data_IF_786975591304
#
_entry.id   IF_786975591304
#
_cell.length_a   1.000
_cell.length_b   1.000
_cell.length_c   1.000
_cell.angle_alpha   90.00
_cell.angle_beta   90.00
_cell.angle_gamma   90.00
#
_symmetry.space_group_name_H-M   'P 1'
#
loop_
_entity.id
_entity.type
_entity.pdbx_description
1 polymer ?
#
# COMPACT_ATOMS: atom_id res chain seq x y z
N UNK A 1 16.28 2.18 -9.34
CA UNK A 1 14.86 1.44 -7.99
C UNK A 1 14.18 0.86 -9.32
N UNK A 2 13.32 -0.13 -9.16
CA UNK A 2 12.07 -0.49 -10.27
C UNK A 2 11.20 -0.78 -8.86
N UNK A 3 9.86 -0.22 -9.30
CA UNK A 3 8.22 0.03 -8.66
C UNK A 3 7.51 -1.01 -9.60
N UNK A 4 7.16 -2.10 -8.65
CA UNK A 4 5.93 -2.38 -9.67
C UNK A 4 4.64 -2.46 -8.66
N UNK A 5 3.84 -1.96 -9.42
CA UNK A 5 1.66 -2.07 -8.72
C UNK A 5 1.51 -2.92 -8.60
N UNK A 6 1.85 -3.73 -7.84
CA UNK A 6 0.36 -5.49 -7.85
C UNK A 6 -0.48 -5.06 -7.61
N UNK A 7 -1.15 -4.28 -6.84
CA UNK A 7 -2.46 -4.26 -6.51
C UNK A 7 -2.54 -2.59 -6.09
N UNK A 8 -3.73 -1.53 -6.56
CA UNK A 8 -3.93 -0.05 -6.70
C UNK A 8 -5.13 -0.09 -5.91
N UNK A 9 -5.71 -1.01 -5.29
CA UNK A 9 -7.24 -0.67 -4.82
C UNK A 9 -6.88 -0.71 -3.27
N UNK A 10 -7.91 0.04 -2.45
CA UNK A 10 -8.31 -0.14 -0.76
C UNK A 10 -8.51 -1.44 -0.64
N UNK A 11 -8.88 -2.16 0.58
CA UNK A 11 -9.56 -3.30 1.01
C UNK A 11 -10.90 -3.78 0.59
N UNK A 12 -11.06 -4.53 -0.17
CA UNK A 12 -11.73 -5.34 -0.89
C UNK A 12 -11.91 -5.18 -2.48
N UNK A 13 -10.86 -4.68 -2.81
CA UNK A 13 -10.43 -3.96 -3.89
C UNK A 13 -12.21 -3.12 -4.87
N UNK A 14 -11.49 -3.60 -6.21
CA UNK A 14 -12.33 -2.95 -6.83
C UNK A 14 -12.98 -3.59 -8.18
N UNK A 15 -13.90 -4.40 -8.93
CA UNK A 15 -15.13 -3.95 -8.22
C UNK A 15 -15.02 -4.88 -6.90
N UNK A 16 -15.27 -4.31 -5.46
CA UNK A 16 -15.56 -5.09 -4.22
C UNK A 16 -16.57 -6.36 -4.44
N UNK A 17 -16.35 -7.50 -3.80
CA UNK A 17 -17.26 -8.44 -4.22
C UNK A 17 -19.14 -8.39 -3.67
N UNK A 18 -19.01 -7.77 -2.85
CA UNK A 18 -19.99 -7.45 -2.54
C UNK A 18 -21.25 -5.89 -2.94
N UNK A 19 -20.29 -5.17 -3.50
CA UNK A 19 -20.74 -3.87 -3.55
C UNK A 19 -21.16 -3.41 -4.89
N UNK A 20 -22.28 -2.79 -5.25
CA UNK A 20 -23.11 -2.27 -6.07
C UNK A 20 -23.45 -0.87 -6.03
N UNK A 21 -22.38 -0.36 -5.60
CA UNK A 21 -22.30 1.55 -6.34
C UNK A 21 -22.15 1.28 -7.69
N UNK A 22 -22.53 2.71 -7.77
CA UNK A 22 -22.34 3.29 -9.03
C UNK A 22 -20.92 2.36 -9.91
N UNK A 23 -20.01 2.48 -9.40
CA UNK A 23 -18.30 2.33 -9.95
C UNK A 23 -17.98 0.55 -9.98
N UNK A 24 -18.64 0.19 -9.17
CA UNK A 24 -18.81 -1.45 -8.99
C UNK A 24 -19.80 -2.28 -9.74
N UNK A 25 -20.52 -1.81 -9.96
CA UNK A 25 -21.64 -1.95 -11.31
C UNK A 25 -21.69 -1.38 -12.38
N UNK A 26 -20.72 -0.44 -12.56
CA UNK A 26 -20.03 0.79 -13.77
C UNK A 26 -19.02 -0.71 -14.61
N UNK A 27 -18.07 -1.18 -13.34
CA UNK A 27 -17.39 -1.86 -14.00
C UNK A 27 -17.72 -3.42 -14.61
N UNK A 28 -18.48 -3.62 -13.77
CA UNK A 28 -18.91 -5.00 -14.41
C UNK A 28 -19.81 -5.10 -15.11
N UNK A 29 -21.00 -4.28 -15.91
CA UNK A 29 -21.72 -4.19 -16.88
C UNK A 29 -20.76 -3.00 -17.69
N UNK A 30 -19.80 -3.04 -17.72
CA UNK A 30 -19.15 -2.08 -19.12
C UNK A 30 -19.55 -0.11 -18.95
N UNK A 31 -20.43 -0.02 -18.48
CA UNK A 31 -21.67 1.24 -18.38
C UNK A 31 -20.35 2.79 -17.91
N UNK A 32 -19.22 1.86 -17.30
CA UNK A 32 -17.88 2.71 -17.22
C UNK A 32 -17.18 2.35 -17.60
N UNK A 33 -15.68 3.61 -18.17
CA UNK A 33 -14.20 3.14 -18.89
C UNK A 33 -13.70 2.87 -17.51
N UNK A 34 -13.26 2.39 -16.49
CA UNK A 34 -12.82 1.68 -15.80
C UNK A 34 -12.41 0.30 -15.82
N UNK A 35 -10.99 0.35 -14.96
CA UNK A 35 -10.26 -1.45 -15.08
C UNK A 35 -10.38 -1.67 -13.19
N UNK A 36 -10.58 -3.07 -13.58
CA UNK A 36 -10.22 -3.76 -12.28
C UNK A 36 -9.23 -3.75 -11.76
N UNK A 37 -9.11 -3.75 -9.88
CA UNK A 37 -7.82 -3.45 -9.23
C UNK A 37 -7.99 -4.33 -7.96
N UNK A 38 -7.03 -5.11 -8.00
CA UNK A 38 -6.57 -6.13 -6.50
C UNK A 38 -6.31 -5.10 -5.49
N UNK A 39 -6.09 -5.43 -4.31
CA UNK A 39 -5.81 -4.71 -3.23
C UNK A 39 -4.17 -4.33 -2.58
N UNK A 40 -4.02 -3.01 -2.23
CA UNK A 40 -3.09 -2.60 -2.45
C UNK A 40 -1.51 -3.47 -1.83
N UNK A 41 -0.44 -3.29 -2.75
CA UNK A 41 0.36 -3.72 -2.43
C UNK A 41 1.41 -3.67 -3.94
N UNK A 42 2.57 -3.52 -3.12
CA UNK A 42 3.85 -3.14 -4.52
C UNK A 42 4.95 -4.05 -4.54
N UNK A 43 5.65 -4.01 -5.19
CA UNK A 43 7.26 -4.85 -4.80
C UNK A 43 8.00 -4.13 -5.57
N UNK A 44 9.37 -3.44 -5.03
CA UNK A 44 10.39 -2.97 -5.06
C UNK A 44 11.96 -3.65 -5.88
N UNK A 45 13.04 -3.57 -6.74
CA UNK A 45 13.91 -4.14 -6.87
C UNK A 45 15.22 -3.17 -7.06
N UNK A 46 16.09 -2.88 -7.03
CA UNK A 46 16.96 -2.25 -7.22
C UNK A 46 17.91 -3.43 -8.52
N UNK A 47 17.47 -4.43 -8.62
CA UNK A 47 18.40 -5.23 -9.69
C UNK A 47 17.16 -5.89 -10.89
N UNK A 48 15.77 -6.13 -10.17
CA UNK A 48 15.12 -6.45 -11.37
C UNK A 48 14.56 -7.68 -11.28
N UNK A 49 15.64 -8.22 -10.21
CA UNK A 49 15.67 -10.34 -10.10
C UNK A 49 15.34 -10.16 -9.13
N UNK A 50 15.01 -9.92 -8.09
CA UNK A 50 14.84 -9.94 -6.25
C UNK A 50 14.23 -9.11 -5.85
N UNK A 51 12.91 -8.90 -5.60
CA UNK A 51 12.11 -8.32 -4.98
C UNK A 51 11.58 -8.52 -3.67
N UNK A 52 11.62 -6.95 -2.65
CA UNK A 52 11.05 -6.55 -1.64
C UNK A 52 9.44 -6.62 -1.48
N UNK A 53 8.15 -7.44 -1.18
CA UNK A 53 7.10 -7.02 -1.76
C UNK A 53 6.75 -6.00 0.44
N UNK A 54 5.94 -4.73 -0.42
CA UNK A 54 5.34 -4.09 1.07
C UNK A 54 3.83 -4.48 0.80
N UNK A 55 3.28 -5.03 1.82
CA UNK A 55 2.27 -5.46 2.24
C UNK A 55 2.09 -6.88 1.29
N UNK A 56 1.44 -7.55 1.67
CA UNK A 56 0.61 -9.01 1.31
C UNK A 56 -0.56 -8.91 1.33
N UNK A 57 -1.57 -8.97 0.21
CA UNK A 57 -2.96 -8.53 0.15
C UNK A 57 -3.20 -9.68 -0.17
N UNK A 58 -4.79 -9.98 0.74
CA UNK A 58 -5.16 -11.09 -0.05
C UNK A 58 -5.17 -11.58 -1.31
N UNK A 59 -5.39 -10.91 -2.32
CA UNK A 59 -4.90 -10.85 -3.69
C UNK A 59 -3.70 -11.32 -3.93
N UNK A 60 -2.61 -11.67 -3.09
CA UNK A 60 -1.27 -11.96 -3.61
C UNK A 60 -1.07 -13.44 -4.50
N UNK A 61 -1.55 -14.10 -4.64
CA UNK A 61 -1.52 -15.28 -5.65
C UNK A 61 -1.84 -14.80 -7.00
N UNK A 62 -3.04 -14.04 -7.11
CA UNK A 62 -3.43 -13.65 -8.39
C UNK A 62 -2.40 -12.44 -8.96
N UNK A 63 -1.96 -11.42 -7.77
CA UNK A 63 -0.69 -10.58 -8.08
C UNK A 63 0.51 -11.10 -9.12
N UNK A 64 0.95 -11.98 -8.17
CA UNK A 64 2.00 -12.87 -8.11
C UNK A 64 1.76 -13.83 -9.42
N UNK A 65 0.79 -14.07 -10.17
CA UNK A 65 0.93 -15.10 -11.54
C UNK A 65 0.10 -13.87 -12.54
N UNK A 66 0.27 -12.62 -12.02
CA UNK A 66 0.12 -11.60 -13.13
C UNK A 66 1.21 -10.96 -13.52
N UNK A 67 2.36 -11.10 -12.59
CA UNK A 67 3.84 -10.29 -12.87
C UNK A 67 4.67 -11.15 -12.40
N UNK A 68 5.20 -11.97 -14.20
CA UNK A 68 6.03 -13.17 -14.01
C UNK A 68 7.42 -13.01 -13.09
N UNK A 69 8.14 -11.69 -13.46
CA UNK A 69 9.12 -10.83 -12.77
C UNK A 69 9.53 -11.17 -11.01
N UNK A 70 8.22 -11.76 -10.32
CA UNK A 70 8.06 -11.98 -9.06
C UNK A 70 8.38 -14.17 -9.15
N UNK A 71 8.63 -14.23 -10.47
CA UNK A 71 8.76 -16.12 -10.28
C UNK A 71 10.68 -15.98 -10.24
N UNK A 72 10.66 -17.17 -10.14
CA UNK A 72 12.22 -17.12 -9.77
C UNK A 72 12.59 -18.87 -10.81
N UNK A 73 12.69 -18.33 -12.28
CA UNK A 73 13.32 -19.07 -13.02
C UNK A 73 14.51 -20.12 -12.69
N UNK A 74 14.87 -21.42 -13.00
CA UNK A 74 15.55 -22.00 -13.29
C UNK A 74 15.38 -22.88 -11.91
N UNK A 75 14.31 -22.99 -10.88
CA UNK A 75 13.96 -23.74 -9.70
C UNK A 75 12.70 -24.58 -10.13
N UNK A 76 12.77 -25.74 -9.57
CA UNK A 76 11.76 -26.35 -9.42
C UNK A 76 10.59 -25.74 -8.02
N UNK A 77 10.91 -25.11 -7.58
CA UNK A 77 10.06 -24.30 -6.18
C UNK A 77 10.87 -23.09 -6.17
N UNK A 78 10.33 -21.86 -6.13
CA UNK A 78 10.83 -20.59 -5.63
C UNK A 78 10.06 -19.46 -6.49
N UNK A 79 10.35 -18.54 -5.46
CA UNK A 79 9.65 -17.11 -5.81
C UNK A 79 10.77 -16.27 -5.67
N UNK A 80 10.92 -14.85 -6.48
CA UNK A 80 11.85 -14.09 -6.31
C UNK A 80 11.78 -12.52 -5.14
N UNK A 81 10.27 -12.88 -4.69
CA UNK A 81 10.21 -12.48 -3.26
C UNK A 81 10.96 -12.75 -1.89
N UNK A 82 12.02 -12.06 -1.81
CA UNK A 82 13.09 -12.28 -0.92
C UNK A 82 12.99 -11.59 0.86
N UNK A 83 12.11 -10.61 0.83
CA UNK A 83 11.57 -9.83 1.64
C UNK A 83 10.19 -9.49 1.73
N UNK A 84 9.86 -9.54 2.97
CA UNK A 84 8.21 -8.99 3.10
C UNK A 84 7.98 -7.47 4.42
N UNK A 85 7.72 -6.40 3.53
CA UNK A 85 8.25 -5.19 4.68
C UNK A 85 6.14 -5.15 5.32
N UNK A 86 5.62 -5.00 5.72
CA UNK A 86 4.53 -4.64 6.35
C UNK A 86 4.16 -3.53 6.74
N UNK A 87 3.11 -2.74 5.85
CA UNK A 87 3.37 -1.00 6.94
C UNK A 87 2.37 -0.64 8.06
N UNK A 88 1.78 -2.16 8.12
CA UNK A 88 0.78 -1.91 9.45
C UNK A 88 0.37 -3.28 9.35
N UNK A 89 -0.77 -3.47 10.30
CA UNK A 89 -1.42 -5.00 10.94
C UNK A 89 -2.42 -5.10 9.89
N UNK A 90 -2.99 -4.21 9.09
CA UNK A 90 -4.59 -4.39 8.25
C UNK A 90 -4.55 -5.91 7.86
N UNK A 91 -5.56 -5.97 7.83
CA UNK A 91 -6.00 -7.43 6.88
C UNK A 91 -5.83 -7.23 5.69
N UNK A 92 -6.25 -6.60 5.30
CA UNK A 92 -5.76 -6.26 3.57
C UNK A 92 -4.22 -5.85 3.05
N UNK A 93 -3.25 -5.88 4.13
CA UNK A 93 -2.20 -6.12 4.05
C UNK A 93 -1.05 -6.94 4.48
N UNK A 94 -2.65 -7.94 5.51
CA UNK A 94 -0.56 -9.05 6.30
C UNK A 94 -2.11 -10.22 5.29
N UNK A 95 -2.87 -10.44 5.30
CA UNK A 95 -3.53 -12.06 4.79
C UNK A 95 -2.86 -12.67 4.00
N UNK A 96 -2.02 -12.18 3.00
CA UNK A 96 -1.45 -12.75 1.35
C UNK A 96 -0.43 -13.80 2.64
N UNK A 97 -0.04 -13.27 3.76
CA UNK A 97 1.03 -14.09 3.84
C UNK A 97 0.39 -15.47 4.25
N UNK A 98 -0.44 -15.79 4.89
CA UNK A 98 -1.32 -17.38 4.90
C UNK A 98 -1.21 -18.01 3.38
N UNK A 99 -0.95 -17.32 1.91
CA UNK A 99 -0.94 -18.07 0.75
C UNK A 99 0.40 -18.29 0.22
N UNK A 100 1.22 -17.70 1.32
CA UNK A 100 2.85 -18.04 1.04
C UNK A 100 3.43 -18.86 1.69
N UNK A 101 2.61 -19.49 2.60
CA UNK A 101 2.68 -20.47 3.50
C UNK A 101 3.77 -22.32 3.01
N UNK A 102 3.30 -22.05 2.02
CA UNK A 102 3.89 -23.12 0.98
C UNK A 102 5.50 -23.08 0.89
N UNK A 103 6.06 -21.63 0.97
CA UNK A 103 7.12 -20.99 0.64
C UNK A 103 7.93 -20.57 1.65
N UNK A 104 7.58 -20.91 2.76
CA UNK A 104 8.28 -20.94 4.16
C UNK A 104 9.61 -21.54 3.82
N UNK A 105 10.69 -20.97 4.63
CA UNK A 105 10.82 -19.37 5.72
C UNK A 105 10.65 -18.58 5.14
N UNK A 106 9.97 -17.24 5.16
CA UNK A 106 9.65 -15.93 4.89
C UNK A 106 10.55 -14.44 6.01
N UNK A 107 11.09 -13.95 4.87
CA UNK A 107 11.89 -12.62 6.26
C UNK A 107 10.46 -11.79 6.30
N UNK A 108 10.39 -11.40 7.28
CA UNK A 108 8.91 -9.77 7.25
C UNK A 108 9.63 -9.41 8.19
N UNK A 109 9.87 -7.69 7.76
CA UNK A 109 9.88 -6.73 8.61
C UNK A 109 8.79 -5.89 8.97
N UNK A 110 8.42 -6.09 10.43
CA UNK A 110 7.69 -4.66 10.63
C UNK A 110 8.06 -4.53 12.04
N UNK A 111 6.84 -3.49 12.32
CA UNK A 111 7.68 -2.55 13.67
C UNK A 111 7.09 -4.09 14.87
N UNK A 112 7.44 -3.50 16.53
CA UNK A 112 7.19 -4.28 17.44
C UNK A 112 5.81 -4.23 17.33
N UNK A 113 5.09 -3.23 17.38
CA UNK A 113 3.68 -3.23 17.75
C UNK A 113 2.65 -4.05 16.55
N UNK A 114 3.09 -3.91 14.91
CA UNK A 114 2.46 -4.56 14.62
C UNK A 114 2.72 -6.55 14.59
N UNK A 115 4.10 -6.38 14.56
CA UNK A 115 4.13 -7.95 15.07
C UNK A 115 3.09 -8.45 16.24
N UNK A 116 3.15 -7.54 17.44
CA UNK A 116 2.42 -8.01 18.67
C UNK A 116 1.15 -8.00 18.23
N UNK A 117 0.35 -7.42 17.38
CA UNK A 117 -1.11 -7.83 16.76
C UNK A 117 -0.89 -8.98 16.14
N UNK A 118 0.22 -9.26 14.89
CA UNK A 118 0.04 -10.96 14.74
C UNK A 118 0.87 -11.67 15.04
N UNK A 119 0.54 -11.59 15.89
CA UNK A 119 0.76 -12.93 16.96
C UNK A 119 -0.17 -12.59 18.22
N UNK A 120 -1.02 -12.00 18.63
CA UNK A 120 -1.98 -12.21 19.06
C UNK A 120 -3.56 -11.80 18.43
N UNK A 121 -3.99 -10.97 18.17
CA UNK A 121 -5.65 -10.90 17.57
C UNK A 121 -5.29 -11.29 16.14
N UNK A 122 -4.55 -11.31 15.18
CA UNK A 122 -4.27 -11.98 14.55
C UNK A 122 -3.57 -13.14 14.67
N UNK A 123 -3.03 -14.37 14.55
CA UNK A 123 -1.84 -14.89 15.06
C UNK A 123 -1.34 -15.19 13.84
N UNK A 124 -1.09 -15.26 12.78
CA UNK A 124 -0.18 -15.10 11.39
C UNK A 124 1.07 -15.88 11.76
N UNK A 125 1.90 -15.32 12.41
CA UNK A 125 3.22 -15.37 13.08
C UNK A 125 3.33 -16.91 13.73
N UNK A 126 2.61 -16.83 14.53
CA UNK A 126 1.91 -17.87 15.63
C UNK A 126 1.16 -19.19 14.86
N UNK A 127 0.49 -19.27 13.73
CA UNK A 127 -0.17 -19.80 13.08
C UNK A 127 0.42 -20.58 12.04
N UNK A 128 1.74 -19.68 10.98
CA UNK A 128 2.85 -20.18 10.08
C UNK A 128 3.77 -21.01 10.41
N UNK A 129 4.26 -20.55 11.66
CA UNK A 129 5.55 -21.21 12.30
C UNK A 129 5.61 -22.79 12.40
N UNK A 130 4.31 -23.29 12.37
CA UNK A 130 3.94 -24.66 11.21
C UNK A 130 4.19 -25.46 10.14
N UNK A 131 4.70 -24.22 9.01
CA UNK A 131 5.31 -24.58 8.00
C UNK A 131 6.50 -23.93 7.88
N UNK A 132 7.65 -25.06 7.67
CA UNK A 132 9.35 -24.35 7.65
C UNK A 132 9.32 -23.66 7.88
N UNK A 133 9.48 -23.24 9.59
CA UNK A 133 10.03 -22.50 10.31
C UNK A 133 9.04 -20.98 10.34
N UNK A 134 8.25 -20.98 9.16
CA UNK A 134 7.33 -19.71 9.27
C UNK A 134 7.74 -18.80 8.83
N UNK A 135 7.36 -17.30 9.49
CA UNK A 135 7.64 -15.58 9.44
C UNK A 135 8.51 -15.51 10.18
N UNK A 136 9.71 -14.92 9.78
CA UNK A 136 11.42 -14.77 10.79
C UNK A 136 10.94 -12.76 11.09
N UNK A 137 10.56 -12.89 11.98
CA UNK A 137 10.62 -11.17 12.10
C UNK A 137 12.07 -10.74 12.10
N UNK A 138 11.71 -9.35 11.24
CA UNK A 138 12.86 -8.39 11.73
C UNK A 138 12.10 -6.99 12.35
N UNK A 139 12.54 -6.65 13.44
CA UNK A 139 11.86 -5.05 14.05
C UNK A 139 12.37 -4.24 13.18
N UNK A 140 11.31 -2.96 12.73
CA UNK A 140 11.93 -2.12 12.07
C UNK A 140 11.25 -0.87 13.54
N UNK A 141 12.90 -0.52 13.24
CA UNK A 141 12.40 0.76 14.35
C UNK A 141 12.37 2.21 13.58
N UNK A 142 11.16 2.79 13.88
CA UNK A 142 10.67 3.91 13.38
C UNK A 142 11.83 5.23 13.57
N UNK A 143 11.84 6.33 12.59
CA UNK A 143 12.70 6.99 11.96
C UNK A 143 14.37 6.52 11.54
N UNK A 144 14.77 4.96 12.28
CA UNK A 144 15.89 4.64 12.02
C UNK A 144 15.91 3.96 10.98
N UNK A 145 17.20 3.81 9.78
CA UNK A 145 17.01 3.44 8.36
C UNK A 145 17.84 2.13 8.34
N UNK A 146 16.98 1.17 7.68
CA UNK A 146 17.28 -0.60 7.61
C UNK A 146 17.16 -0.72 6.23
N UNK A 147 17.99 -2.33 5.71
CA UNK A 147 18.52 -2.68 4.80
C UNK A 147 18.19 -4.27 5.06
N UNK A 148 17.52 -4.65 3.29
CA UNK A 148 17.19 -5.85 3.27
C UNK A 148 18.18 -6.93 2.43
N UNK A 149 18.55 -7.90 2.47
CA UNK A 149 19.86 -8.61 2.09
C UNK A 149 19.69 -8.92 0.39
N UNK A 150 18.48 -8.94 -0.25
CA UNK A 150 18.37 -8.95 -1.16
C UNK A 150 18.16 -8.07 -2.23
N UNK A 151 18.44 -6.61 -2.01
CA UNK A 151 18.32 -5.17 -2.14
C UNK A 151 19.16 -4.57 -1.80
N UNK A 152 20.43 -4.65 -1.75
CA UNK A 152 21.47 -4.11 -0.95
C UNK A 152 21.63 -2.37 -1.33
N UNK A 153 21.31 -2.23 -2.36
CA UNK A 153 21.21 -0.39 -2.90
C UNK A 153 19.99 0.11 -2.51
N UNK A 154 18.41 -0.96 -1.47
CA UNK A 154 17.81 -0.03 -1.16
C UNK A 154 18.05 0.55 -0.10
N UNK A 155 18.05 1.33 0.83
CA UNK A 155 17.62 1.98 1.91
C UNK A 155 16.26 2.22 2.63
N UNK A 156 15.74 1.40 3.62
CA UNK A 156 14.62 1.59 3.67
C UNK A 156 14.43 2.69 5.34
N UNK A 157 13.38 3.41 5.82
CA UNK A 157 13.17 4.38 6.79
C UNK A 157 11.57 4.53 6.62
N UNK A 158 11.63 3.75 7.74
CA UNK A 158 10.09 3.85 8.35
C UNK A 158 9.65 5.22 9.15
N UNK A 159 8.52 5.92 8.62
CA UNK A 159 8.07 7.14 8.92
C UNK A 159 6.61 6.64 10.27
N UNK A 160 6.50 6.96 11.07
CA UNK A 160 5.65 7.06 11.89
C UNK A 160 4.08 7.86 10.97
N UNK A 161 3.21 7.51 10.87
CA UNK A 161 2.06 8.11 10.62
C UNK A 161 0.29 7.71 11.26
N UNK A 162 0.07 8.85 11.72
CA UNK A 162 -0.83 9.14 12.31
C UNK A 162 -2.00 8.49 12.11
N UNK A 163 -2.63 6.88 12.23
CA UNK A 163 -3.21 5.99 11.83
C UNK A 163 -4.38 4.79 13.04
N UNK A 164 -5.17 4.45 13.04
CA UNK A 164 -5.65 3.43 14.02
C UNK A 164 -5.79 1.96 13.50
N UNK A 165 -5.03 1.66 14.77
CA UNK A 165 -5.03 -0.14 14.40
C UNK A 165 -5.95 -0.90 14.27
N UNK A 166 -6.05 -2.29 13.24
CA UNK A 166 -7.25 -2.46 13.02
C UNK A 166 -8.06 -3.29 13.85
N UNK A 167 -9.66 -2.88 14.02
CA UNK A 167 -10.52 -3.86 14.40
C UNK A 167 -10.48 -4.47 15.47
N UNK A 168 -9.71 -5.72 14.99
CA UNK A 168 -9.04 -6.44 15.88
C UNK A 168 -8.05 -6.05 17.15
N UNK A 169 -7.22 -5.24 16.58
CA UNK A 169 -6.10 -5.03 17.79
C UNK A 169 -6.53 -4.56 18.89
N UNK A 170 -6.32 -5.31 19.83
CA UNK A 170 -6.26 -4.90 21.41
C UNK A 170 -5.46 -3.43 21.45
N UNK A 171 -5.51 -2.35 20.56
CA UNK A 171 -4.81 -1.41 20.50
C UNK A 171 -6.27 -0.30 19.63
N UNK A 172 -7.24 -0.80 19.24
CA UNK A 172 -7.93 -0.23 18.46
C UNK A 172 -8.36 0.94 19.23
N UNK A 173 -8.41 2.01 18.49
CA UNK A 173 -8.91 3.84 19.20
C UNK A 173 -7.43 4.07 20.41
N UNK A 174 -6.38 3.43 20.38
CA UNK A 174 -5.24 3.61 21.25
C UNK A 174 -3.97 3.46 20.02
N UNK A 175 -4.09 3.96 18.94
CA UNK A 175 -3.00 3.75 18.31
C UNK A 175 -1.49 4.70 19.10
N UNK A 176 -0.83 3.57 18.92
CA UNK A 176 0.96 3.74 19.26
C UNK A 176 1.41 4.04 18.03
N UNK A 177 2.69 4.90 18.00
CA UNK A 177 3.34 5.54 16.65
C UNK A 177 4.24 4.27 15.85
N UNK A 178 3.99 2.89 15.92
CA UNK A 178 4.37 1.75 15.25
C UNK A 178 3.13 1.16 14.76
N UNK A 179 2.08 1.77 14.97
CA UNK A 179 0.83 0.55 14.50
C UNK A 179 0.85 1.13 12.42
N UNK A 180 1.26 1.94 12.18
CA UNK A 180 1.39 2.19 10.83
C UNK A 180 2.38 3.21 10.55
N UNK A 181 3.08 2.99 9.21
CA UNK A 181 4.27 3.56 9.05
C UNK A 181 4.29 3.90 7.49
N UNK A 182 4.64 5.03 6.89
CA UNK A 182 4.84 5.49 5.60
C UNK A 182 6.73 4.63 5.48
N UNK A 183 7.05 4.67 4.04
CA UNK A 183 7.98 3.85 4.13
C UNK A 183 9.14 4.94 2.89
N UNK A 184 10.23 5.68 3.55
CA UNK A 184 10.71 5.85 2.72
C UNK A 184 12.20 5.04 1.96
N UNK A 185 12.15 5.50 1.10
CA UNK A 185 12.89 4.47 -0.08
C UNK A 185 13.97 4.89 -0.93
N UNK A 186 15.47 4.95 -0.85
CA UNK A 186 16.38 5.36 -0.86
C UNK A 186 17.16 3.94 -1.58
N UNK A 187 17.37 4.66 -3.18
CA UNK A 187 18.44 4.24 -3.84
C UNK A 187 19.65 4.52 -3.48
N UNK A 188 20.72 3.97 -3.10
CA UNK A 188 21.76 4.59 -2.16
C UNK A 188 22.81 4.73 -3.61
N UNK A 189 22.73 3.71 -4.56
CA UNK A 189 23.60 3.81 -5.97
C UNK A 189 23.14 5.50 -6.39
N UNK A 190 21.92 5.85 -6.94
CA UNK A 190 21.20 6.85 -7.42
C UNK A 190 20.92 7.56 -6.72
N UNK A 191 20.83 8.12 -5.80
CA UNK A 191 19.95 8.73 -4.83
C UNK A 191 18.74 9.03 -4.80
N UNK A 192 18.29 8.27 -6.02
CA UNK A 192 16.78 8.42 -6.05
C UNK A 192 15.54 7.98 -4.95
N UNK A 193 15.13 8.81 -4.68
CA UNK A 193 13.80 8.74 -3.37
C UNK A 193 12.61 8.27 -3.61
N UNK A 194 11.76 7.53 -3.18
CA UNK A 194 10.32 7.17 -2.89
C UNK A 194 9.52 7.63 -1.75
N UNK A 195 8.70 8.13 -1.87
CA UNK A 195 8.22 7.61 -0.25
C UNK A 195 6.51 7.31 -0.39
N UNK A 196 5.99 5.97 0.08
CA UNK A 196 5.62 5.13 -0.21
C UNK A 196 3.88 5.30 1.55
N UNK A 197 3.39 5.99 0.85
CA UNK A 197 2.00 6.11 2.19
C UNK A 197 0.58 5.87 1.23
N UNK A 198 0.58 4.48 1.20
CA UNK A 198 -0.95 4.10 1.21
C UNK A 198 -2.08 4.21 2.17
N UNK A 199 -1.82 4.72 3.07
CA UNK A 199 -2.76 5.28 4.25
C UNK A 199 -2.14 6.14 4.93
N UNK A 200 -2.89 7.57 4.58
CA UNK A 200 -2.22 8.48 5.07
C UNK A 200 -3.27 9.57 5.22
N UNK A 201 -3.32 10.01 6.74
CA UNK A 201 -4.43 11.15 7.80
C UNK A 201 -3.70 12.83 7.03
N UNK A 202 -3.55 13.37 7.70
CA UNK A 202 -4.06 14.87 7.58
C UNK A 202 -2.03 14.82 7.88
N UNK A 203 -1.19 15.24 6.90
CA UNK A 203 0.01 15.26 7.02
C UNK A 203 0.59 16.75 7.76
N UNK A 204 1.35 16.08 8.89
CA UNK A 204 2.22 17.17 10.00
C UNK A 204 3.53 17.73 8.71
N UNK A 205 4.11 18.50 9.52
CA UNK A 205 5.05 19.57 9.08
C UNK A 205 6.06 18.78 8.63
N UNK A 206 6.34 17.92 9.11
CA UNK A 206 7.78 17.00 9.20
C UNK A 206 7.75 15.59 8.45
N UNK A 207 6.23 15.64 7.86
CA UNK A 207 6.01 14.44 6.56
C UNK A 207 5.71 15.46 5.47
N UNK A 208 5.12 16.86 5.45
CA UNK A 208 5.68 17.40 4.21
C UNK A 208 6.83 17.59 4.04
N UNK A 209 7.77 18.33 4.55
CA UNK A 209 9.07 18.49 4.24
C UNK A 209 9.74 16.92 3.57
N UNK A 210 9.35 15.83 4.41
CA UNK A 210 9.93 14.35 3.64
C UNK A 210 9.03 14.21 2.47
N UNK A 211 7.89 14.49 1.95
CA UNK A 211 7.55 14.34 1.02
C UNK A 211 8.04 15.45 -0.24
N UNK A 212 8.50 16.49 -0.08
CA UNK A 212 9.16 17.30 -0.67
C UNK A 212 10.49 17.16 -1.06
N UNK A 213 11.42 16.19 -0.18
CA UNK A 213 12.48 15.33 -0.49
C UNK A 213 12.79 14.58 -1.08
N UNK A 214 11.49 13.68 -1.71
CA UNK A 214 11.16 12.43 -2.92
C UNK A 214 11.34 12.86 -3.99
N UNK A 215 11.69 11.79 -4.75
CA UNK A 215 11.44 11.85 -6.18
C UNK A 215 9.98 11.65 -7.17
N UNK A 216 9.69 10.72 -6.12
CA UNK A 216 8.16 10.16 -6.31
C UNK A 216 7.61 9.85 -5.02
N UNK A 217 6.13 10.27 -5.37
CA UNK A 217 5.27 10.47 -4.28
C UNK A 217 4.30 8.82 -4.55
N UNK A 218 4.11 7.57 -4.13
CA UNK A 218 3.19 6.76 -4.24
C UNK A 218 1.98 7.17 -2.88
N UNK A 219 1.28 7.30 -2.60
CA UNK A 219 0.39 7.85 -1.71
C UNK A 219 -1.04 7.84 -2.04
N UNK A 220 -1.45 7.99 -0.56
CA UNK A 220 -3.16 7.52 -0.50
C UNK A 220 -4.09 8.35 -1.62
N UNK A 221 -5.15 7.10 -2.02
CA UNK A 221 -5.70 8.00 -2.63
C UNK A 221 -7.55 7.30 -2.68
N UNK A 222 -7.43 7.12 -1.35
CA UNK A 222 -8.64 5.88 -0.84
C UNK A 222 -9.80 6.71 -1.03
N UNK A 223 -10.40 7.71 -0.49
CA UNK A 223 -11.47 8.74 -1.24
C UNK A 223 -11.88 9.95 -1.63
N UNK A 224 -12.69 10.53 -2.47
CA UNK A 224 -12.76 11.80 -3.23
C UNK A 224 -12.92 12.70 -1.83
N UNK A 225 -14.30 12.24 -1.45
CA UNK A 225 -14.50 13.22 -0.56
C UNK A 225 -14.53 12.51 1.27
N UNK A 226 -14.71 13.17 2.46
CA UNK A 226 -14.18 12.37 3.60
C UNK A 226 -15.73 11.57 3.83
N UNK A 227 -16.85 12.32 3.37
CA UNK A 227 -18.48 10.95 3.50
C UNK A 227 -18.55 10.61 2.43
N UNK A 228 -17.74 10.17 1.90
CA UNK A 228 -18.34 9.77 0.35
C UNK A 228 -19.00 7.87 0.68
N UNK A 229 -18.35 7.41 1.92
CA UNK A 229 -19.13 5.83 2.34
C UNK A 229 -20.39 6.15 1.98
N UNK A 230 -21.00 7.21 2.98
CA UNK A 230 -22.13 7.62 2.91
C UNK A 230 -22.94 8.61 2.48
N UNK A 231 -22.31 8.96 1.40
CA UNK A 231 -23.00 9.43 0.07
C UNK A 231 -23.11 8.17 -0.72
N UNK A 232 -21.99 7.87 -1.22
CA UNK A 232 -22.48 6.04 -1.94
C UNK A 232 -23.81 4.90 -1.41
N UNK A 233 -23.83 5.13 0.16
CA UNK A 233 -24.80 4.78 0.80
C UNK A 233 -24.31 3.26 1.29
N UNK A 234 -23.15 3.20 0.91
CA UNK A 234 -21.92 1.55 1.14
C UNK A 234 -21.93 1.72 3.22
N UNK A 235 -21.69 2.37 3.75
CA UNK A 235 -21.15 2.77 4.46
C UNK A 235 -21.14 3.64 5.38
N UNK A 236 -21.12 4.58 6.70
CA UNK A 236 -21.29 4.91 8.05
C UNK A 236 -19.74 6.29 8.30
N UNK A 237 -18.57 5.40 7.75
CA UNK A 237 -17.37 5.88 8.52
C UNK A 237 -16.71 7.02 7.55
N UNK A 238 -16.16 8.09 7.72
CA UNK A 238 -15.62 8.89 7.57
C UNK A 238 -13.90 8.52 6.89
N UNK A 239 -13.64 9.58 5.88
CA UNK A 239 -11.85 9.30 5.55
C UNK A 239 -11.30 9.30 6.68
N UNK A 240 -11.24 10.16 7.62
CA UNK A 240 -11.15 10.63 9.10
C UNK A 240 -11.63 9.60 10.12
N UNK A 241 -12.54 9.23 10.32
CA UNK A 241 -13.02 8.13 11.44
C UNK A 241 -12.00 6.28 11.13
N UNK A 242 -11.17 6.52 9.64
CA UNK A 242 -10.54 5.59 8.72
C UNK A 242 -9.08 5.95 8.96
N UNK A 243 -8.68 7.13 9.20
CA UNK A 243 -7.44 7.39 9.08
C UNK A 243 -6.78 7.87 7.72
N UNK A 244 -7.87 8.36 6.78
CA UNK A 244 -7.83 9.02 5.04
C UNK A 244 -7.98 10.29 4.98
N UNK A 245 -7.14 10.97 4.36
CA UNK A 245 -7.31 12.57 3.67
C UNK A 245 -7.84 12.01 2.90
N UNK A 246 -9.27 12.64 2.35
CA UNK A 246 -9.96 12.85 1.22
C UNK A 246 -9.16 13.83 0.33
N UNK A 247 -9.19 13.39 -1.06
CA UNK A 247 -8.57 14.13 -1.81
C UNK A 247 -8.61 15.55 -2.24
N UNK A 248 -10.25 15.38 -2.47
CA UNK A 248 -10.91 17.12 -3.55
C UNK A 248 -12.03 17.92 -2.17
N UNK A 249 -11.64 17.73 -1.33
CA UNK A 249 -11.56 18.79 0.06
C UNK A 249 -10.58 20.20 -0.36
N UNK A 250 -11.03 20.99 0.34
CA UNK A 250 -10.49 22.54 0.11
C UNK A 250 -9.21 22.38 0.46
N UNK A 251 -8.76 21.48 1.75
CA UNK A 251 -7.59 21.44 2.33
C UNK A 251 -7.46 20.02 2.20
N UNK A 252 -7.84 19.41 1.13
CA UNK A 252 -7.62 18.06 0.35
C UNK A 252 -6.53 17.37 0.07
N UNK A 253 -6.02 16.22 0.04
CA UNK A 253 -4.38 15.85 -0.01
C UNK A 253 -4.18 16.16 -1.49
N UNK A 254 -5.23 16.22 -2.98
CA UNK A 254 -5.14 16.78 -3.92
C UNK A 254 -4.44 18.47 -3.95
N UNK A 255 -5.02 19.49 -3.49
CA UNK A 255 -4.03 20.58 -2.51
C UNK A 255 -2.93 20.62 -1.95
N UNK A 256 -2.61 19.52 -1.28
CA UNK A 256 -1.35 19.25 -0.41
C UNK A 256 -0.48 19.17 -1.73
N UNK A 257 -0.77 18.07 -2.61
CA UNK A 257 0.33 17.50 -3.20
C UNK A 257 0.64 18.35 -4.56
N UNK A 258 -0.89 19.67 -5.41
CA UNK A 258 -0.39 20.46 -5.96
C UNK A 258 0.99 21.47 -5.44
N UNK A 259 1.02 21.86 -4.52
CA UNK A 259 2.04 22.67 -3.40
C UNK A 259 3.73 22.22 -3.38
N UNK A 260 3.80 20.67 -4.08
CA UNK A 260 4.60 20.21 -3.44
C UNK A 260 5.58 20.55 -4.51
N UNK A 261 7.08 20.37 -4.67
CA UNK A 261 7.88 20.27 -5.57
C UNK A 261 8.28 18.77 -5.84
N UNK A 262 7.85 18.00 -6.34
CA UNK A 262 7.81 16.51 -6.42
C UNK A 262 7.86 16.23 -7.81
N UNK A 263 8.62 15.45 -8.25
CA UNK A 263 8.13 15.50 -9.88
C UNK A 263 7.13 14.39 -10.37
N UNK A 264 7.06 13.47 -9.90
CA UNK A 264 6.09 12.54 -10.08
C UNK A 264 5.21 11.90 -8.60
N UNK A 265 3.97 12.35 -8.98
CA UNK A 265 2.80 12.08 -7.78
C UNK A 265 1.60 11.17 -8.21
N UNK A 266 1.83 9.92 -7.43
CA UNK A 266 0.92 9.05 -7.51
C UNK A 266 -0.30 8.62 -6.78
N UNK A 267 -1.62 8.05 -6.58
CA UNK A 267 -2.11 7.51 -5.66
C UNK A 267 -2.46 6.04 -6.29
N UNK A 268 -2.47 5.97 -4.74
CA UNK A 268 -2.46 4.39 -4.57
C UNK A 268 -3.92 3.87 -3.58
N UNK A 269 -3.78 2.96 -3.04
CA UNK A 269 -4.60 2.53 -2.05
C UNK A 269 -6.50 3.28 -2.59
N UNK A 270 -6.85 2.85 -3.41
CA UNK A 270 -8.04 3.76 -3.98
C UNK A 270 -9.64 2.73 -3.51
N UNK A 271 -10.08 3.36 -2.83
CA UNK A 271 -11.50 2.47 -2.67
C UNK A 271 -12.57 2.82 -3.58
N UNK A 272 -12.87 1.68 -3.88
CA UNK A 272 -14.10 1.26 -4.88
C UNK A 272 -15.21 2.26 -4.91
N UNK A 273 -15.55 3.04 -4.18
CA UNK A 273 -16.58 4.16 -3.87
C UNK A 273 -15.56 5.90 -4.93
N UNK A 274 -14.78 5.47 -5.25
CA UNK A 274 -13.59 6.72 -5.21
C UNK A 274 -13.93 7.15 -7.42
N UNK A 275 -14.18 8.38 -7.49
CA UNK A 275 -15.28 8.41 -8.74
C UNK A 275 -13.97 8.74 -9.63
N UNK A 276 -12.63 8.45 -9.04
CA UNK A 276 -11.04 8.56 -9.51
C UNK A 276 -10.81 7.54 -10.35
N UNK A 277 -11.53 6.18 -10.25
CA UNK A 277 -11.89 5.32 -11.22
C UNK A 277 -12.47 5.37 -12.08
N UNK A 278 -13.41 5.86 -12.41
CA UNK A 278 -13.87 6.08 -14.13
C UNK A 278 -13.04 7.15 -14.76
N UNK A 279 -12.43 6.64 -15.49
CA UNK A 279 -11.70 7.56 -16.18
C UNK A 279 -12.43 8.58 -17.05
N UNK A 280 -13.48 8.87 -17.49
CA UNK A 280 -14.33 9.93 -18.06
C UNK A 280 -14.39 10.69 -16.94
N UNK A 281 -14.19 11.17 -15.15
CA UNK A 281 -15.13 11.69 -14.66
C UNK A 281 -14.00 12.90 -14.44
N UNK A 282 -15.24 13.88 -13.68
CA UNK A 282 -14.54 15.49 -13.74
C UNK A 282 -12.87 15.24 -12.55
N UNK A 283 -13.65 14.58 -11.34
CA UNK A 283 -12.43 13.81 -10.44
C UNK A 283 -11.19 13.86 -11.25
N UNK A 284 -11.16 12.77 -12.31
CA UNK A 284 -9.91 11.81 -13.11
C UNK A 284 -9.14 13.11 -13.31
N UNK A 285 -10.06 13.74 -14.30
CA UNK A 285 -9.71 14.88 -14.89
C UNK A 285 -9.08 16.23 -14.28
N UNK A 286 -9.89 16.44 -12.60
CA UNK A 286 -8.92 17.36 -11.71
C UNK A 286 -7.18 16.62 -11.84
N UNK A 287 -7.59 15.84 -10.92
CA UNK A 287 -5.76 15.18 -11.22
C UNK A 287 -5.25 15.24 -12.38
N UNK A 288 -5.57 14.91 -13.00
CA UNK A 288 -4.49 15.13 -14.74
C UNK A 288 -4.53 16.05 -14.97
N UNK A 289 -4.96 17.28 -14.44
CA UNK A 289 -4.75 18.96 -14.76
C UNK A 289 -3.53 19.41 -13.81
N UNK A 290 -3.25 18.45 -12.36
CA UNK A 290 -2.57 18.97 -11.66
C UNK A 290 -1.10 18.02 -12.00
N UNK A 291 -0.97 17.17 -12.54
CA UNK A 291 0.23 16.39 -12.89
C UNK A 291 0.17 15.16 -11.96
N UNK A 292 -1.24 14.76 -11.55
CA UNK A 292 -1.48 13.47 -9.89
C UNK A 292 -2.22 12.55 -11.15
N UNK A 293 -1.27 11.51 -11.26
CA UNK A 293 -1.44 9.89 -11.43
C UNK A 293 -2.11 9.02 -10.29
N UNK A 294 -2.54 8.26 -11.12
CA UNK A 294 -3.30 7.71 -10.48
C UNK A 294 -3.71 6.07 -11.09
N UNK A 295 -2.87 5.07 -9.86
CA UNK A 295 -2.26 3.97 -9.99
C UNK A 295 -3.19 2.66 -11.17
N UNK A 296 -2.69 1.80 -10.98
CA UNK A 296 -3.51 0.54 -11.86
C UNK A 296 -2.46 -0.74 -11.37
N UNK A 297 -3.09 -2.01 -11.40
CA UNK A 297 -2.34 -2.87 -11.12
C UNK A 297 -1.45 -3.14 -12.49
N UNK A 298 -0.37 -3.47 -12.58
CA UNK A 298 1.07 -3.80 -13.33
C UNK A 298 1.55 -2.89 -13.75
N UNK A 299 1.18 -1.22 -13.34
CA UNK A 299 2.05 -0.36 -13.62
C UNK A 299 3.68 -0.25 -13.03
N UNK A 300 4.35 -0.37 -13.95
CA UNK A 300 6.15 -0.05 -13.87
C UNK A 300 6.49 1.35 -13.51
N UNK A 301 7.19 2.05 -12.29
CA UNK A 301 7.43 2.75 -11.91
C UNK A 301 9.22 2.75 -12.40
N UNK A 302 10.01 3.74 -12.95
CA UNK A 302 11.39 3.65 -12.35
C UNK A 302 11.93 5.02 -11.74
N UNK A 303 12.81 4.69 -11.30
CA UNK A 303 13.59 6.07 -10.43
C UNK A 303 15.20 5.88 -10.51
#
# INVERSE_FOLDING_TARGET
MKIKVLGSAAGGGFPQWNCNCRNCQGVRDGSIPATPRTQSSIAVSDNGTDWVLCNASPDISQQIAANPELNRHGVLRGTAIGSIILTDSQIDHCTGLLNLREGCPHHVWCTPEVHGDLTSGFPIFTMLSHWNGGLIHHPIAPAEPFSVAVCPALQFTAIPILSNAPPYSPYRGRPLPGHNIALMIENRDSGAKLLYAPGLGEPDAALLALMASADCLLIDGTLWQDNELANTGVGRNTGRDMGHLALGEEQGLMGVLSQLPVKRKILIHINNTNPILDESSAERAALTRRGIEVSYDGMSIEL
#
